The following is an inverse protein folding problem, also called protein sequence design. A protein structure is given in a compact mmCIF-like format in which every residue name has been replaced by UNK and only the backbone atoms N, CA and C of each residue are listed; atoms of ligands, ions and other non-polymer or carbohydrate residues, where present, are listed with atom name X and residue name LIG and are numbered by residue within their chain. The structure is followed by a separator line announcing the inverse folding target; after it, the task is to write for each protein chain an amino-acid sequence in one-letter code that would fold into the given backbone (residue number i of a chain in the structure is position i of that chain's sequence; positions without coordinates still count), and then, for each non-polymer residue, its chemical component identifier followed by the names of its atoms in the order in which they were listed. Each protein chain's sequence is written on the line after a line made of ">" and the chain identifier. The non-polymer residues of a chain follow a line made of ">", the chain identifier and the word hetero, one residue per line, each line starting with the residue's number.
data_IF_742909290666
#
_entry.id   IF_742909290666
#
_cell.length_a   1.000
_cell.length_b   1.000
_cell.length_c   1.000
_cell.angle_alpha   90.00
_cell.angle_beta   90.00
_cell.angle_gamma   90.00
#
_symmetry.space_group_name_H-M   'P 1'
#
loop_
_entity.id
_entity.type
_entity.pdbx_description
1 polymer ?
#
# COMPACT_ATOMS: atom_id res chain seq x y z
N UNK A 1 -24.61 21.36 2.25
CA UNK A 1 -24.57 20.74 0.78
C UNK A 1 -24.16 19.14 1.46
N UNK A 2 -25.16 18.43 0.83
CA UNK A 2 -25.34 17.04 1.22
C UNK A 2 -24.23 16.20 0.37
N UNK A 3 -23.10 16.14 0.46
CA UNK A 3 -22.00 15.35 0.07
C UNK A 3 -22.45 13.66 -0.29
N UNK A 4 -23.05 13.46 -1.19
CA UNK A 4 -23.62 12.05 -1.15
C UNK A 4 -22.19 11.08 -1.17
N UNK A 5 -22.05 10.56 -0.12
CA UNK A 5 -20.73 9.81 -0.52
C UNK A 5 -20.72 8.70 -1.17
N UNK A 6 -20.39 8.36 -1.98
CA UNK A 6 -21.09 7.17 -3.13
C UNK A 6 -21.07 5.59 -2.14
N UNK A 7 -21.75 4.77 -2.35
CA UNK A 7 -21.81 3.63 -1.92
C UNK A 7 -20.29 2.83 -1.56
N UNK A 8 -19.61 2.57 -0.52
CA UNK A 8 -18.75 1.67 -0.02
C UNK A 8 -17.75 1.16 -1.69
N UNK A 9 -19.23 0.45 -2.26
CA UNK A 9 -18.63 -0.64 -2.98
C UNK A 9 -18.38 0.15 -4.70
N UNK A 10 -18.91 1.43 -4.73
CA UNK A 10 -18.48 2.16 -5.97
C UNK A 10 -16.95 2.81 -5.94
N UNK A 11 -17.10 3.54 -4.38
CA UNK A 11 -15.59 3.76 -3.73
C UNK A 11 -14.48 3.01 -3.75
N UNK A 12 -14.77 1.57 -3.82
CA UNK A 12 -13.92 0.53 -4.08
C UNK A 12 -13.47 0.15 -5.58
N UNK A 13 -14.77 0.14 -6.15
CA UNK A 13 -14.37 0.08 -7.81
C UNK A 13 -14.42 1.28 -8.04
N UNK A 14 -13.98 2.22 -7.90
CA UNK A 14 -13.45 3.48 -8.31
C UNK A 14 -11.71 3.26 -8.40
N UNK A 15 -11.24 2.80 -6.88
CA UNK A 15 -10.32 2.32 -6.42
C UNK A 15 -9.45 1.46 -7.37
N UNK A 16 -10.15 0.27 -7.46
CA UNK A 16 -9.84 -0.70 -8.52
C UNK A 16 -9.85 -0.38 -10.11
N UNK A 17 -10.73 0.40 -10.42
CA UNK A 17 -10.83 0.48 -11.97
C UNK A 17 -10.05 1.84 -12.16
N UNK A 18 -9.12 2.47 -10.82
CA UNK A 18 -8.26 3.87 -10.94
C UNK A 18 -6.60 1.98 -11.56
N UNK A 19 -6.59 1.41 -11.00
CA UNK A 19 -5.12 0.41 -10.46
C UNK A 19 -5.75 -0.23 -11.90
N UNK A 20 -6.45 -0.78 -12.23
CA UNK A 20 -6.82 -1.34 -13.51
C UNK A 20 -6.12 -0.91 -14.58
N UNK A 21 -5.89 0.26 -14.82
CA UNK A 21 -5.09 0.89 -15.94
C UNK A 21 -3.72 1.11 -15.62
N UNK A 22 -3.39 0.76 -14.78
CA UNK A 22 -1.80 0.95 -14.84
C UNK A 22 -1.28 -1.01 -15.14
N UNK A 23 0.35 -1.59 -15.10
CA UNK A 23 0.46 -2.75 -15.30
C UNK A 23 -0.02 -3.31 -13.80
N UNK A 24 0.30 -4.56 -14.26
CA UNK A 24 -0.16 -5.63 -12.48
C UNK A 24 0.78 -5.19 -11.25
N UNK A 25 1.90 -4.62 -11.55
CA UNK A 25 3.19 -4.64 -10.70
C UNK A 25 2.62 -2.94 -9.74
N UNK A 26 2.30 -2.19 -11.02
CA UNK A 26 2.43 -0.67 -10.29
C UNK A 26 0.70 -0.55 -10.40
N UNK A 27 -0.32 -1.44 -10.42
CA UNK A 27 -1.85 -1.66 -9.47
C UNK A 27 -1.42 -2.42 -8.06
N UNK A 28 -0.58 -3.33 -8.21
CA UNK A 28 -0.72 -3.65 -7.08
C UNK A 28 0.22 -2.60 -5.69
N UNK A 29 1.15 -1.50 -5.90
CA UNK A 29 1.66 -0.65 -5.40
C UNK A 29 0.78 0.62 -5.56
N UNK A 30 0.03 1.09 -6.24
CA UNK A 30 -1.18 1.70 -6.14
C UNK A 30 -2.60 1.40 -5.14
N UNK A 31 -3.06 0.30 -5.19
CA UNK A 31 -3.44 -0.11 -4.39
C UNK A 31 -3.02 -0.17 -2.60
N UNK A 32 -1.82 -0.55 -2.70
CA UNK A 32 -0.96 -0.74 -1.14
C UNK A 32 -1.09 0.40 -0.27
N UNK A 33 -0.51 1.43 -1.79
CA UNK A 33 -0.95 2.82 -0.75
C UNK A 33 -1.85 3.51 -0.03
N UNK A 34 -2.78 3.06 -0.95
CA UNK A 34 -4.30 3.01 -0.80
C UNK A 34 -4.73 2.59 0.38
N UNK A 35 -4.27 1.33 1.24
CA UNK A 35 -4.86 0.06 1.86
C UNK A 35 -5.45 0.64 2.99
N UNK A 36 -5.25 1.84 3.56
CA UNK A 36 -5.86 2.12 4.36
C UNK A 36 -7.05 2.85 4.79
N UNK A 37 -6.75 3.57 3.21
CA UNK A 37 -7.97 4.55 2.96
C UNK A 37 -9.34 2.89 2.27
N UNK A 38 -8.92 1.67 1.80
CA UNK A 38 -9.77 0.46 1.60
C UNK A 38 -10.29 0.22 2.85
N UNK A 39 -9.43 -0.17 4.07
CA UNK A 39 -9.68 -0.68 5.21
C UNK A 39 -10.81 0.38 5.94
N UNK A 40 -10.81 1.65 5.29
CA UNK A 40 -11.39 2.64 5.88
C UNK A 40 -12.94 2.34 5.41
N UNK A 41 -13.34 2.46 4.59
CA UNK A 41 -14.43 2.19 3.59
C UNK A 41 -14.94 0.88 4.00
N UNK A 42 -14.22 -0.22 4.39
CA UNK A 42 -14.60 -1.59 4.70
C UNK A 42 -15.28 -1.63 6.05
N UNK A 43 -14.87 -0.10 6.71
CA UNK A 43 -15.13 -0.66 8.47
C UNK A 43 -14.30 -1.11 9.14
N UNK A 44 -13.01 -1.19 9.18
CA UNK A 44 -11.98 -1.77 9.34
C UNK A 44 -10.78 -0.23 9.53
N UNK A 45 -10.57 -0.22 11.27
CA UNK A 45 -10.50 -1.71 12.03
C UNK A 45 -11.93 -1.94 12.00
N UNK A 46 -12.32 -2.43 12.66
CA UNK A 46 -13.83 -2.74 13.66
C UNK A 46 -13.57 -2.18 15.10
N UNK A 47 -14.62 -2.29 15.70
CA UNK A 47 -14.77 -1.72 17.27
C UNK A 47 -13.70 -2.92 18.07
N UNK A 48 -14.23 -4.01 17.76
CA UNK A 48 -13.56 -5.18 18.28
C UNK A 48 -11.88 -5.46 18.14
N UNK A 49 -11.72 -5.58 16.75
CA UNK A 49 -10.14 -5.17 16.21
C UNK A 49 -9.65 -4.23 17.32
N UNK A 50 -10.24 -2.36 17.09
CA UNK A 50 -9.76 -1.58 18.56
C UNK A 50 -9.58 -1.97 19.36
N UNK A 51 -10.39 -3.11 19.83
CA UNK A 51 -10.84 -3.46 21.58
C UNK A 51 -9.04 -3.85 21.73
N UNK A 52 -9.12 -5.15 20.81
CA UNK A 52 -7.38 -5.98 20.89
C UNK A 52 -6.55 -5.03 20.65
N UNK A 53 -6.23 -4.12 20.07
CA UNK A 53 -5.64 -3.86 19.43
C UNK A 53 -4.91 -3.03 20.65
N UNK A 54 -5.91 -2.51 21.65
CA UNK A 54 -5.56 -1.39 22.86
C UNK A 54 -4.88 -2.25 24.22
N UNK A 55 -5.19 -3.65 23.71
CA UNK A 55 -4.49 -4.44 24.90
C UNK A 55 -3.26 -4.78 24.36
N UNK A 56 -2.65 -4.61 22.76
CA UNK A 56 -1.08 -5.21 23.00
C UNK A 56 -0.38 -4.12 23.30
N UNK A 57 1.02 -4.63 23.27
CA UNK A 57 2.46 -4.17 23.45
C UNK A 57 3.11 -3.67 22.94
N UNK A 58 3.30 -2.16 22.34
CA UNK A 58 4.30 -2.02 21.43
C UNK A 58 4.77 -3.42 20.50
N UNK A 59 5.27 -3.80 21.16
CA UNK A 59 6.38 -5.03 20.62
C UNK A 59 5.50 -5.98 20.00
N UNK A 60 4.15 -6.28 20.34
CA UNK A 60 3.04 -7.19 19.99
C UNK A 60 2.61 -6.31 18.81
N UNK A 61 2.59 -5.25 18.94
CA UNK A 61 1.44 -4.46 17.33
C UNK A 61 2.60 -4.38 16.37
N UNK A 62 4.10 -3.96 17.26
CA UNK A 62 5.09 -4.41 15.79
C UNK A 62 5.34 -5.65 14.90
N UNK A 63 5.18 -6.83 15.78
CA UNK A 63 5.01 -8.00 15.22
C UNK A 63 3.71 -8.35 14.46
N UNK A 64 2.67 -7.95 14.59
CA UNK A 64 1.98 -7.95 14.29
C UNK A 64 1.59 -7.25 12.51
N UNK A 65 2.08 -5.64 12.68
CA UNK A 65 2.45 -5.03 11.72
C UNK A 65 3.06 -5.32 10.38
N UNK A 66 4.40 -6.51 11.28
CA UNK A 66 5.16 -7.17 10.31
C UNK A 66 4.55 -8.40 9.05
N UNK A 67 3.79 -9.07 10.31
CA UNK A 67 3.13 -10.01 9.76
C UNK A 67 2.32 -9.97 8.96
N UNK A 68 1.26 -8.94 8.97
CA UNK A 68 0.40 -8.07 8.20
C UNK A 68 0.94 -7.85 6.87
N UNK A 69 2.15 -6.92 6.66
CA UNK A 69 2.67 -7.03 5.89
C UNK A 69 3.36 -8.15 4.90
N UNK A 70 3.81 -9.33 5.74
CA UNK A 70 4.57 -10.22 4.88
C UNK A 70 3.28 -11.46 4.51
N UNK A 71 1.87 -10.89 5.11
CA UNK A 71 0.62 -11.71 4.73
C UNK A 71 -0.35 -11.24 3.64
N UNK A 72 -0.11 -9.95 3.16
CA UNK A 72 -0.42 -9.22 2.65
C UNK A 72 -1.28 -9.50 0.89
N UNK A 73 -0.62 -10.46 0.27
CA UNK A 73 -0.89 -11.30 -0.80
C UNK A 73 -2.35 -12.67 -0.31
N UNK A 74 -1.91 -12.63 1.12
CA UNK A 74 -3.33 -13.68 1.56
C UNK A 74 -4.63 -12.64 1.64
N UNK A 75 -4.05 -11.62 2.42
CA UNK A 75 -5.44 -10.62 2.88
C UNK A 75 -6.29 -9.79 1.47
N UNK A 76 -7.35 -8.90 1.80
CA UNK A 76 -8.14 -8.33 0.74
C UNK A 76 -7.24 -8.11 -0.24
N UNK A 77 -6.22 -7.70 -0.28
CA UNK A 77 -4.87 -7.08 -1.53
C UNK A 77 -5.10 -7.74 -2.66
N UNK A 78 -5.01 -9.44 -2.51
CA UNK A 78 -4.99 -10.35 -3.42
C UNK A 78 -6.96 -10.24 -4.23
N UNK A 79 -7.71 -9.86 -3.59
CA UNK A 79 -9.01 -9.50 -4.00
C UNK A 79 -9.25 -8.08 -4.58
N UNK A 80 -8.55 -7.22 -4.64
CA UNK A 80 -8.26 -5.94 -4.97
C UNK A 80 -8.08 -6.00 -6.32
N UNK A 81 -6.85 -6.70 -6.45
CA UNK A 81 -5.85 -7.13 -7.51
C UNK A 81 -6.49 -7.88 -8.39
N UNK A 82 -6.80 -8.99 -8.22
CA UNK A 82 -7.57 -10.18 -8.95
C UNK A 82 -8.92 -9.26 -9.61
N UNK A 83 -9.71 -8.12 -9.15
CA UNK A 83 -10.67 -7.39 -9.51
C UNK A 83 -10.15 -6.28 -11.06
N UNK A 84 -8.63 -5.78 -10.14
CA UNK A 84 -8.07 -4.97 -11.12
C UNK A 84 -7.46 -5.68 -12.83
N UNK A 85 -7.37 -7.02 -12.42
CA UNK A 85 -6.39 -8.03 -13.69
C UNK A 85 -6.99 -9.28 -13.47
N UNK A 86 -8.20 -9.30 -14.14
CA UNK A 86 -9.26 -10.91 -14.21
C UNK A 86 -8.19 -12.27 -14.69
N UNK A 87 -7.61 -11.24 -15.87
CA UNK A 87 -6.83 -12.50 -16.18
C UNK A 87 -5.15 -13.10 -15.80
N UNK A 88 -4.78 -11.87 -15.19
CA UNK A 88 -3.71 -12.22 -14.33
C UNK A 88 -3.35 -13.67 -13.95
N UNK A 89 -2.77 -14.77 -13.50
CA UNK A 89 -2.61 -15.24 -13.02
C UNK A 89 -2.19 -15.38 -11.17
N UNK A 90 -2.91 -16.46 -10.51
CA UNK A 90 -2.91 -15.88 -8.62
C UNK A 90 -1.43 -16.18 -8.45
N UNK A 91 -0.49 -16.68 -8.95
CA UNK A 91 1.12 -16.43 -8.17
C UNK A 91 1.64 -15.40 -8.97
N UNK A 92 1.32 -14.67 -10.10
CA UNK A 92 1.31 -13.25 -10.53
C UNK A 92 0.92 -12.24 -9.31
N UNK A 93 -0.39 -12.27 -9.23
CA UNK A 93 -0.93 -11.74 -8.43
C UNK A 93 -0.40 -11.36 -6.84
N UNK A 94 -0.19 -12.67 -6.12
CA UNK A 94 0.50 -12.67 -5.47
C UNK A 94 2.05 -12.48 -4.92
N UNK A 95 2.66 -12.28 -6.17
CA UNK A 95 3.94 -12.05 -6.20
C UNK A 95 3.91 -11.02 -6.36
N UNK A 96 3.12 -9.85 -7.14
CA UNK A 96 2.80 -8.20 -7.24
C UNK A 96 3.04 -7.76 -6.05
N UNK A 97 1.94 -8.72 -5.16
CA UNK A 97 1.75 -7.69 -3.96
C UNK A 97 2.66 -8.25 -3.27
N UNK A 98 3.70 -9.28 -3.09
CA UNK A 98 4.30 -8.96 -2.25
C UNK A 98 5.72 -7.91 -2.50
N UNK A 99 6.27 -7.87 -4.32
CA UNK A 99 6.99 -6.81 -4.60
C UNK A 99 6.68 -5.30 -4.13
N UNK A 100 5.04 -5.09 -4.38
CA UNK A 100 4.88 -3.55 -3.70
C UNK A 100 5.13 -4.03 -2.64
N UNK A 101 4.68 -4.62 -1.40
CA UNK A 101 4.96 -4.25 -0.07
C UNK A 101 6.60 -4.19 0.44
N UNK A 102 7.54 -4.90 -0.26
CA UNK A 102 8.86 -4.71 0.03
C UNK A 102 9.76 -3.74 -0.28
N UNK A 103 9.27 -3.24 -1.86
CA UNK A 103 9.56 -1.57 -2.10
C UNK A 103 8.98 -0.72 -1.28
N UNK A 104 7.82 -0.71 -0.32
CA UNK A 104 7.17 0.37 0.41
C UNK A 104 8.77 0.27 1.24
N UNK A 105 8.79 -1.16 1.85
CA UNK A 105 9.51 -1.38 3.38
C UNK A 105 11.26 -0.63 2.95
N UNK A 106 11.36 -0.96 1.93
CA UNK A 106 13.00 -0.42 0.95
C UNK A 106 12.82 1.22 1.18
N UNK A 107 12.02 1.28 0.87
CA UNK A 107 11.65 3.27 0.65
C UNK A 107 11.78 3.79 2.47
N UNK A 108 11.39 2.98 3.56
CA UNK A 108 11.48 3.61 4.50
C UNK A 108 12.59 3.06 5.28
N UNK A 109 13.31 1.85 4.90
CA UNK A 109 14.32 1.11 5.13
C UNK A 109 16.09 2.06 4.99
N UNK A 110 15.37 3.12 3.58
CA UNK A 110 16.47 3.80 3.07
C UNK A 110 16.43 5.53 3.64
N UNK A 111 14.88 5.47 4.25
CA UNK A 111 14.72 6.98 4.36
C UNK A 111 15.32 6.87 5.88
N UNK A 112 16.47 8.23 5.44
CA UNK A 112 17.01 9.05 6.73
C UNK A 112 17.17 10.51 6.23
N UNK A 113 16.65 11.70 7.65
CA UNK A 113 16.39 12.68 7.80
C UNK A 113 17.65 13.49 8.31
N UNK A 114 18.30 13.74 6.82
CA UNK A 114 19.77 14.15 6.95
C UNK A 114 19.92 15.29 5.87
N UNK A 115 19.32 16.23 6.37
CA UNK A 115 18.95 17.71 5.96
C UNK A 115 17.91 18.09 4.94
N UNK A 116 17.45 18.68 3.52
CA UNK A 116 16.12 18.81 3.17
C UNK A 116 15.39 17.70 3.15
N UNK A 117 14.50 17.71 3.73
CA UNK A 117 13.28 16.85 3.39
C UNK A 117 13.01 16.04 2.12
N UNK A 118 12.24 16.84 1.10
CA UNK A 118 12.06 16.18 0.03
C UNK A 118 13.20 15.92 -0.57
N UNK A 119 14.59 16.29 -0.67
CA UNK A 119 15.63 15.69 -1.39
C UNK A 119 16.20 14.51 0.07
N UNK A 120 15.47 13.87 1.17
CA UNK A 120 15.88 12.93 1.94
C UNK A 120 14.39 12.23 1.11
N UNK A 121 13.49 12.03 1.51
CA UNK A 121 12.42 11.26 0.49
C UNK A 121 13.01 10.76 -1.36
N UNK A 122 13.37 11.54 -1.65
CA UNK A 122 13.88 11.25 -3.23
C UNK A 122 15.09 10.50 -3.23
N UNK A 123 16.09 10.48 -2.43
CA UNK A 123 17.18 9.74 -2.32
C UNK A 123 16.77 8.14 -1.52
N UNK A 124 15.47 8.17 -0.68
CA UNK A 124 15.34 7.09 -0.01
C UNK A 124 14.32 6.33 -1.34
N UNK A 125 13.81 6.55 -1.94
CA UNK A 125 13.02 6.36 -3.32
C UNK A 125 13.64 5.90 -4.10
N UNK A 126 15.09 6.26 -4.50
CA UNK A 126 15.97 5.81 -5.65
C UNK A 126 16.69 5.16 -5.26
N UNK A 127 17.19 4.76 -4.11
CA UNK A 127 17.69 3.61 -3.11
C UNK A 127 17.07 1.95 -3.72
N UNK A 128 15.53 2.23 -2.90
CA UNK A 128 14.50 1.44 -3.62
C UNK A 128 14.41 1.39 -4.82
N UNK A 129 14.81 2.06 -5.71
CA UNK A 129 13.91 1.82 -6.90
C UNK A 129 15.33 0.99 -7.61
N UNK A 130 16.72 1.33 -7.27
CA UNK A 130 17.75 0.51 -7.57
C UNK A 130 17.40 -0.97 -7.48
N UNK A 131 16.98 -1.15 -6.27
CA UNK A 131 16.39 -2.74 -5.70
C UNK A 131 15.07 -3.13 -6.93
N UNK A 132 14.34 -2.11 -7.40
CA UNK A 132 13.45 -2.63 -7.65
C UNK A 132 12.78 -1.86 -8.75
N UNK A 133 13.59 -2.48 -10.04
CA UNK A 133 13.21 -1.25 -11.16
C UNK A 133 12.54 -1.53 -12.34
N UNK A 134 11.84 -2.53 -11.92
CA UNK A 134 10.35 -2.81 -12.80
C UNK A 134 8.62 -1.89 -12.82
N UNK A 135 9.25 -0.93 -11.89
CA UNK A 135 8.11 -0.01 -11.41
C UNK A 135 8.12 1.28 -12.57
N UNK A 136 7.15 1.64 -13.12
CA UNK A 136 7.17 2.88 -14.06
C UNK A 136 7.44 3.71 -13.57
N UNK A 137 7.59 5.38 -13.94
CA UNK A 137 8.39 6.31 -13.54
C UNK A 137 7.61 6.97 -12.60
N UNK A 138 5.67 6.72 -13.27
CA UNK A 138 5.01 7.64 -12.29
C UNK A 138 4.71 6.96 -10.68
N UNK A 139 4.69 5.40 -11.10
CA UNK A 139 5.28 4.93 -9.79
C UNK A 139 6.33 5.45 -8.58
N UNK A 140 7.25 5.56 -9.36
CA UNK A 140 8.24 5.98 -8.02
C UNK A 140 8.37 7.34 -7.55
N UNK A 141 7.38 8.31 -8.92
CA UNK A 141 6.81 9.78 -8.04
C UNK A 141 5.72 9.59 -7.30
N UNK A 142 4.91 9.03 -7.06
CA UNK A 142 3.81 8.12 -6.21
C UNK A 142 4.31 7.34 -4.93
N UNK A 143 5.44 6.99 -5.19
CA UNK A 143 6.24 6.44 -3.62
C UNK A 143 6.79 7.31 -2.97
N UNK A 144 7.19 8.76 -3.54
CA UNK A 144 7.69 10.15 -2.89
C UNK A 144 6.56 10.50 -2.35
N UNK A 145 5.65 10.75 -2.52
CA UNK A 145 4.19 11.23 -2.02
C UNK A 145 3.65 10.66 -0.55
N UNK A 146 4.46 8.78 -1.21
CA UNK A 146 3.85 7.82 -0.24
C UNK A 146 4.82 8.02 0.92
N UNK A 147 5.69 8.24 0.63
CA UNK A 147 6.95 8.38 1.52
C UNK A 147 6.79 9.11 2.95
N UNK A 148 6.48 10.76 2.01
CA UNK A 148 6.58 12.35 2.67
C UNK A 148 5.08 12.15 3.79
N UNK A 149 4.20 11.30 3.29
CA UNK A 149 3.16 10.84 4.03
C UNK A 149 3.43 10.18 5.28
N UNK A 150 3.80 9.71 5.16
CA UNK A 150 4.24 8.92 6.71
C UNK A 150 5.51 9.48 7.67
N UNK A 151 6.27 10.48 6.62
CA UNK A 151 6.92 11.03 7.49
C UNK A 151 7.25 12.54 8.07
N UNK A 152 5.98 13.03 7.53
CA UNK A 152 5.01 14.38 7.80
C UNK A 152 4.31 14.75 8.68
#
# INVERSE_FOLDING_TARGET
>A
MDQMQLPAEEQIAAIVASAAKQPLLDAAFELWCRRYRLDSIEGRPTDEEVRVYRTLTPEQIRAKYRWDRDHAHEGPMFGYLKRAHPHADDAAIRQAIIVAVKFEDATFEHFNWNGDFWDCVVRAVARAAAQYPDFLDTTYRDARKNVAYYYK
#
